data_IF_588430284456
#
_entry.id   IF_588430284456
#
_cell.length_a   1.000
_cell.length_b   1.000
_cell.length_c   1.000
_cell.angle_alpha   90.00
_cell.angle_beta   90.00
_cell.angle_gamma   90.00
#
_symmetry.space_group_name_H-M   'P 1'
#
loop_
_entity.id
_entity.type
_entity.pdbx_description
1 polymer ?
#
# COMPACT_ATOMS: atom_id res chain seq x y z
N UNK A 1 -28.51 0.68 -23.10
CA UNK A 1 -27.25 -0.24 -23.51
C UNK A 1 -25.98 0.80 -22.91
N UNK A 2 -25.99 0.70 -21.69
CA UNK A 2 -25.25 2.02 -21.28
C UNK A 2 -24.95 1.29 -19.80
N UNK A 3 -24.07 0.70 -19.57
CA UNK A 3 -22.97 -0.51 -18.43
C UNK A 3 -21.66 0.40 -18.53
N UNK A 4 -21.75 1.14 -18.78
CA UNK A 4 -20.43 2.04 -18.26
C UNK A 4 -20.15 3.06 -17.78
N UNK A 5 -20.30 3.47 -16.66
CA UNK A 5 -20.17 4.36 -15.43
C UNK A 5 -19.23 5.58 -15.80
N UNK A 6 -18.74 5.99 -14.75
CA UNK A 6 -17.65 7.29 -14.75
C UNK A 6 -16.74 6.27 -13.32
N UNK A 7 -17.39 5.27 -12.99
CA UNK A 7 -16.56 4.37 -11.51
C UNK A 7 -15.82 3.70 -12.32
N UNK A 8 -16.37 2.98 -13.93
CA UNK A 8 -15.51 2.11 -14.69
C UNK A 8 -14.39 2.62 -15.36
N UNK A 9 -14.10 4.38 -15.77
CA UNK A 9 -13.67 4.92 -16.01
C UNK A 9 -12.59 5.35 -14.94
N UNK A 10 -12.91 5.86 -13.80
CA UNK A 10 -11.97 5.70 -12.61
C UNK A 10 -11.06 4.67 -12.13
N UNK A 11 -11.54 3.47 -12.55
CA UNK A 11 -10.81 1.97 -12.13
C UNK A 11 -10.00 2.14 -13.12
N UNK A 12 -9.91 2.05 -14.35
CA UNK A 12 -9.81 2.05 -15.51
C UNK A 12 -8.18 3.09 -15.70
N UNK A 13 -8.86 4.17 -15.25
CA UNK A 13 -7.43 5.37 -15.03
C UNK A 13 -6.31 4.97 -13.91
N UNK A 14 -7.13 4.38 -13.26
CA UNK A 14 -5.83 3.80 -11.84
C UNK A 14 -5.13 2.62 -11.88
N UNK A 15 -6.02 1.68 -12.93
CA UNK A 15 -5.29 0.41 -12.97
C UNK A 15 -3.94 0.85 -14.29
N UNK A 16 -4.61 1.54 -15.35
CA UNK A 16 -3.87 2.84 -15.97
C UNK A 16 -1.97 3.08 -15.70
N UNK A 17 -2.66 3.85 -14.86
CA UNK A 17 -1.43 4.69 -14.24
C UNK A 17 -0.63 4.12 -13.46
N UNK A 18 -1.28 3.17 -12.26
CA UNK A 18 -0.32 2.32 -11.55
C UNK A 18 0.52 1.05 -12.51
N UNK A 19 -0.02 0.70 -13.66
CA UNK A 19 0.72 0.28 -14.36
C UNK A 19 1.66 0.87 -15.34
N UNK A 20 1.43 2.05 -15.48
CA UNK A 20 2.45 2.89 -16.48
C UNK A 20 3.83 3.30 -15.64
N UNK A 21 3.36 3.42 -14.39
CA UNK A 21 4.02 3.83 -13.40
C UNK A 21 5.10 2.88 -13.02
N UNK A 22 4.31 1.58 -12.41
CA UNK A 22 5.49 0.60 -12.19
C UNK A 22 6.09 0.02 -13.22
N UNK A 23 5.82 -0.11 -14.51
CA UNK A 23 7.06 -0.24 -15.93
C UNK A 23 7.92 0.75 -15.79
N UNK A 24 7.54 2.03 -15.06
CA UNK A 24 8.70 3.24 -15.52
C UNK A 24 9.53 3.33 -14.31
N UNK A 25 8.95 2.40 -13.38
CA UNK A 25 9.80 2.15 -11.86
C UNK A 25 10.76 1.01 -12.05
N UNK A 26 10.22 -0.24 -12.44
CA UNK A 26 10.90 -1.64 -12.29
C UNK A 26 10.48 -2.47 -11.37
N UNK A 27 10.23 -3.80 -11.62
CA UNK A 27 9.64 -4.80 -10.38
C UNK A 27 10.51 -4.47 -9.19
N UNK A 28 11.87 -4.26 -9.55
CA UNK A 28 12.82 -4.67 -8.60
C UNK A 28 12.79 -3.69 -7.15
N UNK A 29 12.15 -2.11 -7.68
CA UNK A 29 12.34 -1.04 -7.03
C UNK A 29 11.09 -1.34 -6.65
N UNK A 30 9.93 -1.41 -7.04
CA UNK A 30 8.44 -1.68 -6.33
C UNK A 30 8.72 -2.97 -5.49
N UNK A 31 9.07 -4.04 -5.14
CA UNK A 31 9.73 -5.10 -4.54
C UNK A 31 10.69 -4.66 -3.25
N UNK A 32 11.68 -4.02 -3.83
CA UNK A 32 12.67 -3.73 -2.42
C UNK A 32 11.91 -2.43 -1.51
N UNK A 33 10.88 -1.99 -2.10
CA UNK A 33 10.07 -0.55 -1.42
C UNK A 33 9.00 -1.78 -0.23
N UNK A 34 8.64 -2.48 -0.88
CA UNK A 34 7.74 -3.37 -0.03
C UNK A 34 8.67 -4.26 1.09
N UNK A 35 9.96 -4.34 0.59
CA UNK A 35 10.24 -5.30 1.52
C UNK A 35 11.58 -4.28 2.48
N UNK A 36 11.27 -2.88 2.54
CA UNK A 36 11.76 -2.25 3.27
C UNK A 36 10.75 -1.47 4.16
N UNK A 37 9.51 -1.69 3.40
CA UNK A 37 8.52 -1.29 4.63
C UNK A 37 8.29 -2.54 6.08
N UNK A 38 8.55 -3.92 5.11
CA UNK A 38 8.38 -4.91 6.02
C UNK A 38 9.10 -4.70 7.23
N UNK A 39 11.03 -4.69 6.75
CA UNK A 39 12.04 -4.82 7.56
C UNK A 39 11.92 -3.89 8.58
N UNK A 40 11.38 -2.72 8.46
CA UNK A 40 11.58 -1.34 8.62
C UNK A 40 10.29 -1.50 9.80
N UNK A 41 9.63 -2.38 9.69
CA UNK A 41 8.35 -2.39 10.46
C UNK A 41 8.64 -3.84 11.78
N UNK A 42 9.71 -4.51 11.39
CA UNK A 42 10.24 -5.59 12.46
C UNK A 42 11.26 -5.35 13.46
N UNK A 43 12.11 -3.78 12.72
CA UNK A 43 13.30 -2.91 13.76
C UNK A 43 12.35 -2.26 14.21
N UNK A 44 11.13 -1.71 14.23
CA UNK A 44 10.71 -0.60 14.86
C UNK A 44 10.05 -1.45 16.09
N UNK A 45 9.26 -2.26 15.47
CA UNK A 45 8.48 -3.59 16.56
C UNK A 45 9.92 -3.83 17.39
N UNK A 46 10.76 -4.66 17.26
CA UNK A 46 11.76 -4.62 17.78
C UNK A 46 12.67 -3.44 18.84
N UNK A 47 12.50 -2.31 18.33
CA UNK A 47 13.79 -1.31 19.04
C UNK A 47 12.61 -0.37 19.64
N UNK A 48 11.37 -0.10 19.30
CA UNK A 48 10.35 0.77 19.81
C UNK A 48 10.78 1.31 21.43
N UNK A 49 10.37 -0.22 22.05
CA UNK A 49 10.64 -0.25 23.28
C UNK A 49 11.69 0.35 24.21
N UNK A 50 12.83 0.21 23.29
CA UNK A 50 14.35 0.84 23.80
C UNK A 50 13.89 2.16 23.58
N UNK A 51 13.48 2.75 22.44
CA UNK A 51 13.40 4.35 21.66
C UNK A 51 12.62 5.31 22.55
N UNK A 52 11.80 4.59 23.72
CA UNK A 52 11.02 5.62 24.31
C UNK A 52 11.34 6.50 24.88
N UNK A 53 12.39 5.88 25.93
CA UNK A 53 13.07 6.84 26.71
C UNK A 53 13.67 8.47 26.12
N UNK A 54 14.32 7.94 24.77
CA UNK A 54 15.06 9.38 23.82
C UNK A 54 13.71 9.69 23.24
N UNK A 55 12.59 9.60 23.19
CA UNK A 55 11.53 10.20 22.40
C UNK A 55 10.88 11.32 23.76
N UNK A 56 10.70 10.64 24.91
CA UNK A 56 10.54 11.84 26.11
C UNK A 56 11.15 12.95 26.18
N UNK A 57 12.41 12.88 25.89
CA UNK A 57 13.57 13.93 25.96
C UNK A 57 13.55 15.18 24.97
N UNK A 58 12.79 14.40 23.98
CA UNK A 58 12.96 15.52 22.58
C UNK A 58 11.73 16.52 23.17
N UNK A 59 12.55 17.63 23.18
CA UNK A 59 11.48 18.71 23.81
C UNK A 59 10.45 19.11 23.46
N UNK A 60 10.09 18.90 21.67
CA UNK A 60 9.17 19.75 20.72
C UNK A 60 8.05 18.42 21.10
N UNK A 61 8.27 17.39 21.75
CA UNK A 61 7.43 16.31 21.88
C UNK A 61 6.90 16.08 22.97
N UNK A 62 7.77 16.69 24.02
CA UNK A 62 7.56 16.10 26.02
C UNK A 62 6.20 16.70 26.04
N UNK A 63 5.36 17.91 25.81
CA UNK A 63 4.79 18.62 25.87
C UNK A 63 3.72 17.73 25.47
N UNK A 64 3.74 16.97 23.93
CA UNK A 64 1.81 16.42 23.65
C UNK A 64 2.26 14.88 24.02
N UNK A 65 3.35 14.26 24.59
CA UNK A 65 3.48 12.57 25.04
C UNK A 65 3.97 12.46 26.52
N UNK A 66 4.39 13.45 26.91
CA UNK A 66 4.30 13.07 28.36
C UNK A 66 3.75 12.42 29.32
N UNK A 67 2.53 12.72 29.21
CA UNK A 67 1.44 12.40 29.95
C UNK A 67 0.56 11.05 29.71
N UNK A 68 1.31 10.46 28.42
CA UNK A 68 0.81 9.19 28.10
C UNK A 68 1.83 7.96 27.36
N UNK A 69 1.23 7.16 28.11
CA UNK A 69 2.69 6.17 28.09
C UNK A 69 1.95 5.37 26.22
N UNK A 70 0.57 5.44 26.04
CA UNK A 70 0.57 5.01 24.70
C UNK A 70 1.26 5.45 23.49
N UNK A 71 1.07 6.41 23.81
CA UNK A 71 1.54 7.57 22.67
C UNK A 71 2.92 7.85 22.68
N UNK A 72 3.52 7.79 24.02
CA UNK A 72 4.91 7.66 23.94
C UNK A 72 5.68 6.30 23.33
N UNK A 73 4.85 5.19 23.29
CA UNK A 73 5.40 4.25 22.45
C UNK A 73 4.61 4.26 21.31
N UNK A 74 3.99 4.55 20.89
CA UNK A 74 3.31 4.97 19.02
C UNK A 74 4.47 5.67 18.77
N UNK A 75 4.95 7.18 19.20
CA UNK A 75 5.60 7.88 18.77
C UNK A 75 7.17 7.01 19.14
N UNK A 76 7.73 6.77 19.86
CA UNK A 76 8.87 5.65 19.54
C UNK A 76 8.73 4.67 18.24
N UNK A 77 7.60 3.93 18.15
CA UNK A 77 7.61 3.09 17.02
C UNK A 77 7.78 4.16 15.65
N UNK A 78 7.07 4.90 15.84
CA UNK A 78 6.86 6.26 14.69
C UNK A 78 8.29 6.55 13.74
N UNK A 79 9.08 7.03 15.16
CA UNK A 79 10.28 7.57 15.32
C UNK A 79 11.41 6.45 14.76
N UNK A 80 11.45 5.21 15.36
CA UNK A 80 12.06 3.94 14.90
C UNK A 80 11.66 3.92 13.63
N UNK A 81 10.49 3.68 13.28
CA UNK A 81 10.25 3.26 11.68
C UNK A 81 10.72 4.22 10.65
N UNK A 82 10.55 5.72 11.27
CA UNK A 82 11.20 6.07 10.04
C UNK A 82 12.68 6.40 9.70
N UNK A 83 13.28 6.37 10.87
CA UNK A 83 15.06 6.04 11.08
C UNK A 83 15.40 4.85 10.32
N UNK A 84 14.47 3.56 10.18
CA UNK A 84 15.10 2.22 9.87
C UNK A 84 14.25 2.30 8.18
N UNK A 85 13.33 3.27 7.96
CA UNK A 85 12.88 3.76 6.44
C UNK A 85 14.27 4.27 5.62
N UNK A 86 14.28 5.36 6.33
CA UNK A 86 15.54 6.21 6.12
C UNK A 86 16.73 5.47 5.69
N UNK A 87 17.55 4.29 6.43
CA UNK A 87 18.72 3.43 6.35
C UNK A 87 18.28 3.02 5.06
N UNK A 88 17.05 2.03 4.86
CA UNK A 88 16.61 0.98 4.48
C UNK A 88 16.60 1.73 2.54
N UNK A 89 15.81 2.87 2.21
CA UNK A 89 15.63 3.60 1.04
C UNK A 89 17.15 4.14 0.54
N UNK A 90 17.97 4.30 1.06
CA UNK A 90 19.28 4.28 1.32
C UNK A 90 19.98 3.02 -0.25
N UNK A 91 19.53 1.95 0.31
CA UNK A 91 19.80 0.77 -0.62
C UNK A 91 18.73 0.65 -2.34
N UNK A 92 18.04 0.79 -1.69
CA UNK A 92 16.68 0.61 -3.07
C UNK A 92 17.27 1.31 -3.95
N UNK A 93 18.12 2.73 -4.15
CA UNK A 93 18.48 3.21 -5.82
C UNK A 93 19.86 2.06 -6.05
N UNK A 94 20.65 1.73 -5.39
CA UNK A 94 21.68 1.05 -5.60
C UNK A 94 21.37 -0.14 -6.68
N UNK A 95 20.46 -1.17 -5.65
CA UNK A 95 19.72 -2.34 -6.41
C UNK A 95 19.07 -2.35 -7.31
N UNK A 96 18.36 -1.11 -7.90
CA UNK A 96 17.64 -1.15 -8.78
C UNK A 96 17.99 -0.52 -10.23
N UNK A 97 19.61 0.15 -9.49
CA UNK A 97 20.27 0.80 -11.16
C UNK A 97 21.58 -0.65 -11.52
N UNK A 98 21.86 -1.67 -10.37
CA UNK A 98 22.42 -2.51 -10.99
C UNK A 98 21.48 -3.52 -11.90
N UNK A 99 20.34 -3.66 -11.71
CA UNK A 99 19.62 -4.55 -12.54
C UNK A 99 19.55 -3.79 -13.85
N UNK A 100 18.82 -2.46 -13.85
CA UNK A 100 18.85 -1.68 -15.08
C UNK A 100 19.58 -1.65 -16.28
N UNK A 101 20.82 -1.55 -15.57
CA UNK A 101 22.33 -1.48 -16.74
C UNK A 101 22.74 -2.61 -16.92
N UNK A 102 22.18 -4.06 -16.41
CA UNK A 102 22.02 -5.31 -16.89
C UNK A 102 20.83 -5.69 -17.81
N UNK A 103 21.42 -6.61 -18.54
CA UNK A 103 20.23 -7.80 -19.80
C UNK A 103 18.92 -7.55 -19.50
N UNK A 104 18.63 -7.67 -17.80
CA UNK A 104 17.57 -7.95 -17.11
C UNK A 104 16.65 -6.86 -16.81
N UNK A 105 17.15 -5.50 -17.41
CA UNK A 105 16.19 -4.53 -17.79
C UNK A 105 14.45 -4.42 -18.13
N UNK A 106 14.74 -4.77 -19.32
CA UNK A 106 13.25 -5.03 -19.94
C UNK A 106 12.74 -5.91 -19.05
N UNK A 107 13.01 -7.04 -18.44
CA UNK A 107 12.21 -7.89 -18.09
C UNK A 107 11.63 -7.06 -16.57
N UNK A 108 12.45 -6.86 -16.10
CA UNK A 108 11.85 -6.05 -14.62
C UNK A 108 11.17 -4.87 -15.07
N UNK A 109 11.26 -4.01 -16.31
CA UNK A 109 9.71 -3.67 -16.65
C UNK A 109 8.84 -4.39 -16.48
N UNK A 110 8.89 -5.22 -17.33
CA UNK A 110 7.88 -5.90 -18.21
C UNK A 110 6.96 -6.81 -16.64
N UNK A 111 7.74 -7.15 -16.15
CA UNK A 111 7.23 -7.44 -14.37
C UNK A 111 6.97 -6.44 -13.28
N UNK A 112 7.59 -4.94 -13.81
CA UNK A 112 6.86 -3.79 -13.39
C UNK A 112 5.69 -3.76 -13.38
N UNK A 113 5.33 -3.35 -14.80
CA UNK A 113 4.08 -3.35 -15.72
C UNK A 113 3.01 -4.41 -15.19
N UNK A 114 2.99 -6.04 -14.64
CA UNK A 114 2.50 -6.66 -14.50
C UNK A 114 1.90 -6.18 -12.96
N UNK A 115 2.75 -6.51 -12.04
CA UNK A 115 2.75 -6.16 -10.81
C UNK A 115 1.66 -4.64 -10.77
N UNK A 116 2.10 -3.66 -11.52
CA UNK A 116 1.58 -2.35 -11.41
C UNK A 116 -0.03 -2.52 -11.47
N UNK A 117 -0.64 -3.28 -12.92
CA UNK A 117 -1.52 -3.47 -12.78
C UNK A 117 -2.72 -4.55 -11.65
N UNK A 118 -1.38 -5.66 -10.75
CA UNK A 118 -1.98 -6.57 -9.98
C UNK A 118 -2.46 -5.69 -8.85
N UNK A 119 -1.81 -4.50 -8.85
CA UNK A 119 -1.46 -3.36 -7.35
C UNK A 119 -2.76 -2.46 -7.65
N UNK A 120 -3.12 -1.97 -9.01
CA UNK A 120 -3.98 -1.12 -9.26
C UNK A 120 -5.69 -2.42 -9.13
N UNK A 121 -5.43 -3.17 -9.34
CA UNK A 121 -6.70 -3.58 -9.65
C UNK A 121 -6.62 -4.37 -7.65
N UNK A 122 -5.88 -4.35 -6.86
CA UNK A 122 -5.52 -4.44 -5.50
C UNK A 122 -6.52 -3.31 -5.15
N UNK A 123 -5.73 -1.58 -5.30
CA UNK A 123 -6.65 -0.64 -4.53
C UNK A 123 -7.96 -0.90 -4.81
N UNK A 124 -8.40 -1.00 -5.57
CA UNK A 124 -9.95 -0.97 -6.63
C UNK A 124 -10.27 -1.82 -5.53
N UNK A 125 -10.23 -2.66 -5.56
CA UNK A 125 -10.83 -4.39 -4.87
C UNK A 125 -11.24 -3.65 -3.10
N UNK A 126 -9.49 -3.05 -2.40
CA UNK A 126 -9.89 -2.32 -1.16
C UNK A 126 -11.11 -0.90 -1.55
N UNK A 127 -11.17 -0.22 -2.24
CA UNK A 127 -11.71 0.90 -1.98
C UNK A 127 -13.67 0.55 -2.07
N UNK A 128 -13.35 -0.78 -3.01
CA UNK A 128 -15.00 -1.53 -3.45
C UNK A 128 -15.37 -1.66 -2.09
N UNK A 129 -14.55 -2.63 -1.32
CA UNK A 129 -14.80 -3.02 0.09
C UNK A 129 -15.04 -2.09 0.97
N UNK A 130 -14.20 -0.90 1.29
CA UNK A 130 -14.31 0.23 2.40
C UNK A 130 -15.29 0.55 1.54
N UNK A 131 -16.06 1.24 0.39
CA UNK A 131 -17.41 1.33 0.04
C UNK A 131 -18.80 0.94 0.53
N UNK A 132 -18.36 -0.77 0.37
CA UNK A 132 -19.42 -1.55 0.68
C UNK A 132 -20.01 -1.42 2.05
N UNK A 133 -18.72 -1.34 2.82
CA UNK A 133 -18.46 -1.29 4.50
C UNK A 133 -19.02 0.09 5.34
N UNK A 134 -19.07 0.80 4.49
CA UNK A 134 -19.11 2.66 5.21
C UNK A 134 -20.51 2.84 4.42
N UNK A 135 -21.43 2.74 3.46
CA UNK A 135 -22.01 2.92 2.95
C UNK A 135 -23.12 1.95 3.22
N UNK A 136 -24.13 3.24 4.52
CA UNK A 136 -25.32 2.18 5.04
C UNK A 136 -26.53 2.61 4.94
N UNK A 137 -26.75 3.78 3.95
CA UNK A 137 -28.12 4.45 3.87
C UNK A 137 -28.34 4.72 2.51
N UNK A 138 -27.13 5.38 1.62
CA UNK A 138 -28.03 5.31 0.59
C UNK A 138 -26.70 5.19 -0.06
N UNK A 139 -27.04 4.40 -1.16
CA UNK A 139 -25.89 3.56 -2.31
C UNK A 139 -26.22 4.67 -3.32
N UNK A 140 -24.78 4.98 -3.89
CA UNK A 140 -24.67 5.45 -5.11
C UNK A 140 -25.03 5.16 -6.26
N UNK A 141 -25.89 5.47 -7.68
CA UNK A 141 -25.93 4.53 -7.80
C UNK A 141 -25.13 3.98 -8.75
N UNK A 142 -24.11 4.90 -9.32
CA UNK A 142 -22.98 4.77 -10.44
C UNK A 142 -22.16 3.84 -10.13
N UNK A 143 -22.13 3.48 -9.03
CA UNK A 143 -21.05 2.38 -8.33
C UNK A 143 -21.74 1.03 -8.52
N UNK A 144 -23.32 0.74 -8.13
CA UNK A 144 -23.84 -0.59 -8.08
C UNK A 144 -24.08 -0.79 -8.83
N UNK A 145 -24.41 0.06 -10.55
CA UNK A 145 -24.33 -0.04 -11.73
C UNK A 145 -23.21 -0.68 -12.60
N UNK A 146 -22.31 0.08 -11.98
CA UNK A 146 -20.76 -0.35 -12.64
C UNK A 146 -20.56 -1.94 -12.99
N UNK A 147 -19.61 -1.96 -14.07
CA UNK A 147 -19.17 -3.67 -14.16
C UNK A 147 -17.98 -3.75 -13.35
N UNK A 148 -17.34 -3.33 -12.98
CA UNK A 148 -16.19 -3.57 -11.86
C UNK A 148 -16.81 -3.76 -10.28
N UNK A 149 -18.21 -3.34 -9.82
CA UNK A 149 -18.54 -3.53 -8.71
C UNK A 149 -19.29 -5.14 -9.15
N UNK A 150 -19.96 -5.51 -9.90
CA UNK A 150 -20.56 -6.65 -10.59
C UNK A 150 -19.43 -7.89 -10.44
N UNK A 151 -18.22 -7.44 -11.32
CA UNK A 151 -17.26 -8.67 -11.60
C UNK A 151 -16.78 -8.96 -9.92
N UNK A 152 -16.24 -7.54 -8.91
CA UNK A 152 -16.10 -7.99 -7.82
C UNK A 152 -16.93 -8.92 -6.76
N UNK A 153 -18.40 -8.59 -6.95
CA UNK A 153 -19.43 -9.36 -6.27
C UNK A 153 -19.35 -10.40 -6.22
N UNK A 154 -19.36 -11.18 -7.99
CA UNK A 154 -19.12 -12.21 -8.18
C UNK A 154 -17.62 -13.26 -7.73
N UNK A 155 -17.13 -12.63 -7.55
CA UNK A 155 -16.03 -12.95 -7.03
C UNK A 155 -15.83 -13.15 -5.81
N UNK A 156 -16.56 -11.76 -4.92
CA UNK A 156 -16.49 -12.68 -3.45
C UNK A 156 -17.54 -13.86 -3.00
N UNK A 157 -18.86 -13.70 -4.06
CA UNK A 157 -19.52 -14.55 -3.33
C UNK A 157 -18.95 -16.08 -3.69
N UNK A 158 -18.27 -16.53 -3.99
CA UNK A 158 -17.70 -17.83 -4.35
C UNK A 158 -16.45 -17.49 -3.70
N UNK A 159 -15.91 -16.78 -2.80
CA UNK A 159 -14.88 -16.64 -1.67
C UNK A 159 -15.73 -17.17 -0.70
N UNK A 160 -16.83 -16.63 -0.27
CA UNK A 160 -17.50 -16.95 0.81
C UNK A 160 -18.28 -17.80 0.90
N UNK A 161 -18.82 -18.65 -0.10
CA UNK A 161 -19.33 -19.87 -0.61
C UNK A 161 -17.93 -21.04 0.34
N UNK A 162 -16.65 -20.66 0.30
CA UNK A 162 -15.55 -21.37 0.82
C UNK A 162 -14.97 -21.00 2.08
N UNK A 163 -15.88 -20.16 2.65
CA UNK A 163 -15.15 -19.60 4.54
C UNK A 163 -16.50 -20.82 5.26
N UNK A 164 -16.56 -21.71 5.93
CA UNK A 164 -17.00 -22.31 6.62
C UNK A 164 -17.11 -21.90 8.10
N UNK A 165 -18.45 -21.62 8.57
CA UNK A 165 -19.01 -20.64 9.52
C UNK A 165 -17.88 -20.77 11.31
#
# INVERSE_FOLDING_TARGET
>A
MDGFTIVDGVVALVILISAILAYSRGFVREGMAILGWIAAAVVAYIFAPKAVPLIREVPVLKDFIADSCELSVIAAFAGVLALALMVVSLFTPLFSSAIRRSALGGIDQALGFVFGVLRGLLLVAIALVIYDRMVVSDTVPMVDNSRTAKIFARTSDKLDQKIPD
#
